data_IF_005109677217
#
_entry.id   IF_005109677217
#
_cell.length_a   1.000
_cell.length_b   1.000
_cell.length_c   1.000
_cell.angle_alpha   90.00
_cell.angle_beta   90.00
_cell.angle_gamma   90.00
#
_symmetry.space_group_name_H-M   'P 1'
#
loop_
_entity.id
_entity.type
_entity.pdbx_description
1 polymer ?
#
# COMPACT_ATOMS: atom_id res chain seq x y z
N UNK A 1 17.06 -5.68 30.47
CA UNK A 1 18.44 -6.58 30.05
C UNK A 1 18.50 -7.26 29.65
N UNK A 2 17.89 -8.79 29.65
CA UNK A 2 17.77 -10.27 29.01
C UNK A 2 16.75 -10.52 28.35
N UNK A 3 15.43 -9.68 28.28
CA UNK A 3 14.44 -9.64 27.43
C UNK A 3 15.21 -8.67 25.72
N UNK A 4 16.03 -8.01 25.85
CA UNK A 4 16.52 -7.28 24.95
C UNK A 4 17.34 -8.30 23.90
N UNK A 5 17.89 -9.64 24.39
CA UNK A 5 18.77 -9.76 23.38
C UNK A 5 17.44 -10.83 22.75
N UNK A 6 16.69 -11.16 22.51
CA UNK A 6 14.93 -11.35 21.94
C UNK A 6 15.28 -10.51 20.67
N UNK A 7 16.02 -9.79 20.54
CA UNK A 7 15.41 -9.01 19.77
C UNK A 7 17.04 -8.17 18.66
N UNK A 8 16.56 -8.28 17.36
CA UNK A 8 18.12 -8.44 16.58
C UNK A 8 18.90 -7.57 17.06
N UNK A 9 20.46 -8.08 16.92
CA UNK A 9 21.09 -7.04 17.37
C UNK A 9 21.30 -5.52 16.54
N UNK A 10 21.05 -6.09 15.18
CA UNK A 10 21.27 -4.62 14.23
C UNK A 10 20.17 -3.51 14.62
N UNK A 11 18.92 -4.28 14.70
CA UNK A 11 17.68 -3.62 14.89
C UNK A 11 18.23 -2.23 16.69
N UNK A 12 18.32 -3.33 17.22
CA UNK A 12 19.14 -2.54 18.71
C UNK A 12 20.13 -1.41 18.02
N UNK A 13 21.38 -1.61 17.98
CA UNK A 13 21.86 -1.13 17.41
C UNK A 13 21.40 0.62 16.19
N UNK A 14 20.88 0.08 15.60
CA UNK A 14 20.36 1.21 14.43
C UNK A 14 19.30 2.16 15.64
N UNK A 15 18.55 1.91 16.29
CA UNK A 15 17.52 2.79 17.15
C UNK A 15 18.01 2.72 18.41
N UNK A 16 19.57 2.72 18.67
CA UNK A 16 19.88 3.02 20.07
C UNK A 16 18.64 1.71 21.17
N UNK A 17 18.56 1.39 21.18
CA UNK A 17 16.79 0.47 21.89
C UNK A 17 17.22 0.48 23.01
N UNK A 18 18.72 0.13 23.78
CA UNK A 18 19.19 -0.42 24.77
C UNK A 18 19.56 0.70 25.75
N UNK A 19 19.23 2.03 25.05
CA UNK A 19 19.82 2.99 25.97
C UNK A 19 17.64 3.76 26.19
N UNK A 20 17.09 3.06 25.49
CA UNK A 20 15.55 3.30 25.51
C UNK A 20 14.46 2.66 26.99
N UNK A 21 13.50 3.83 27.11
CA UNK A 21 12.97 3.00 27.70
C UNK A 21 11.62 2.37 27.05
N UNK A 22 10.80 0.95 27.52
CA UNK A 22 10.29 0.46 26.55
C UNK A 22 9.06 -0.01 27.64
N UNK A 23 7.70 -1.28 27.05
CA UNK A 23 6.98 -1.51 27.64
C UNK A 23 6.74 -2.64 26.79
N UNK A 24 6.54 -3.94 27.71
CA UNK A 24 5.65 -5.15 27.29
C UNK A 24 4.66 -5.13 27.24
N UNK A 25 3.38 -5.43 26.33
CA UNK A 25 2.42 -6.00 25.92
C UNK A 25 2.05 -6.87 24.85
N UNK A 26 0.84 -7.28 25.05
CA UNK A 26 0.32 -8.55 24.09
C UNK A 26 -0.57 -7.73 23.63
N UNK A 27 -0.59 -7.76 21.93
CA UNK A 27 -1.52 -7.16 21.01
C UNK A 27 -2.26 -8.48 19.97
N UNK A 28 -3.46 -7.83 19.62
CA UNK A 28 -3.73 -8.50 18.46
C UNK A 28 -2.64 -8.05 17.34
N UNK A 29 -2.09 -9.27 16.56
CA UNK A 29 -0.95 -8.93 15.45
C UNK A 29 -1.62 -7.95 14.18
N UNK A 30 -3.35 -8.18 14.46
CA UNK A 30 -3.52 -7.43 13.08
C UNK A 30 -3.62 -5.81 13.47
N UNK A 31 -3.55 -5.39 14.56
CA UNK A 31 -3.48 -3.99 14.75
C UNK A 31 -1.62 -3.28 14.73
N UNK A 32 -1.30 -3.94 14.58
CA UNK A 32 0.24 -4.01 14.17
C UNK A 32 0.01 -3.52 12.30
N UNK A 33 -0.56 -3.53 11.82
CA UNK A 33 -0.84 -3.35 10.34
C UNK A 33 -0.96 -1.78 10.00
N UNK A 34 -0.08 -1.34 9.41
CA UNK A 34 -0.45 0.04 8.96
C UNK A 34 0.59 0.27 7.15
N UNK A 35 -0.39 1.39 6.64
CA UNK A 35 0.32 1.91 5.39
C UNK A 35 2.10 2.21 5.24
N UNK A 36 2.58 2.50 6.31
CA UNK A 36 4.16 2.56 6.90
C UNK A 36 4.82 1.30 6.60
N UNK A 37 4.06 -0.03 6.53
CA UNK A 37 4.77 -1.17 6.39
C UNK A 37 4.48 -1.69 5.21
N UNK A 38 3.77 -1.34 3.74
CA UNK A 38 3.53 -1.75 2.79
C UNK A 38 4.42 -3.20 2.38
N UNK A 39 5.55 -3.30 3.07
CA UNK A 39 6.24 -5.16 3.11
C UNK A 39 5.31 -5.80 3.59
N UNK A 40 4.67 -5.21 4.83
CA UNK A 40 3.44 -6.40 5.36
C UNK A 40 2.46 -6.88 4.19
N UNK A 41 1.66 -5.96 3.61
CA UNK A 41 0.79 -6.68 2.79
C UNK A 41 1.62 -7.43 1.91
N UNK A 42 2.78 -7.41 0.90
CA UNK A 42 2.75 -8.13 0.07
C UNK A 42 3.11 -9.44 1.16
N UNK A 43 3.72 -9.22 2.33
CA UNK A 43 3.79 -10.89 2.91
C UNK A 43 2.18 -11.84 3.14
N UNK A 44 1.69 -10.86 3.36
CA UNK A 44 -0.22 -11.20 3.18
C UNK A 44 -0.43 -11.57 2.43
N UNK A 45 -0.35 -11.15 1.66
CA UNK A 45 -0.42 -11.13 -0.24
C UNK A 45 -0.01 -13.06 -0.49
N UNK A 46 1.10 -13.11 -0.18
CA UNK A 46 1.76 -14.42 -0.15
C UNK A 46 1.10 -15.20 0.54
N UNK A 47 0.83 -15.52 1.96
CA UNK A 47 0.01 -15.98 3.04
C UNK A 47 -1.68 -16.30 1.87
N UNK A 48 -2.10 -15.34 1.75
CA UNK A 48 -3.32 -15.46 1.11
C UNK A 48 -3.81 -16.08 -0.23
N UNK A 49 -2.22 -16.09 -1.18
CA UNK A 49 -2.70 -16.81 -2.22
C UNK A 49 -1.47 -17.74 -2.35
N UNK A 50 -1.05 -18.33 -1.89
CA UNK A 50 0.32 -19.47 -1.95
C UNK A 50 -0.56 -21.19 -2.32
N UNK A 51 -1.88 -21.03 -1.41
CA UNK A 51 -2.15 -22.14 -1.96
C UNK A 51 -3.20 -22.71 -3.14
N UNK A 52 -3.68 -21.44 -3.48
CA UNK A 52 -4.42 -21.54 -5.16
C UNK A 52 -3.81 -20.95 -6.21
N UNK A 53 -2.77 -19.93 -6.03
CA UNK A 53 -2.13 -19.40 -7.06
C UNK A 53 -0.71 -19.10 -6.45
N UNK A 54 0.03 -20.48 -6.39
CA UNK A 54 1.28 -20.68 -5.41
C UNK A 54 2.35 -19.89 -6.71
N UNK A 55 2.43 -19.77 -7.95
CA UNK A 55 3.23 -19.04 -8.47
C UNK A 55 3.46 -17.78 -8.90
N UNK A 56 2.09 -17.30 -8.85
CA UNK A 56 2.23 -15.39 -8.69
C UNK A 56 2.09 -15.44 -7.20
N UNK A 57 1.39 -15.93 -6.38
CA UNK A 57 2.17 -15.20 -4.88
C UNK A 57 3.02 -15.23 -4.79
N UNK A 58 4.43 -16.45 -5.10
CA UNK A 58 5.64 -16.39 -4.91
C UNK A 58 6.45 -15.22 -5.54
N UNK A 59 5.99 -14.99 -7.06
CA UNK A 59 6.28 -13.60 -7.78
C UNK A 59 6.40 -12.47 -7.36
N UNK A 60 5.19 -12.25 -6.54
CA UNK A 60 4.78 -10.49 -5.92
C UNK A 60 6.00 -10.51 -4.03
N UNK A 61 6.08 -11.44 -3.95
CA UNK A 61 6.93 -12.16 -2.70
C UNK A 61 8.23 -12.11 -3.42
N UNK A 62 8.69 -12.28 -4.36
CA UNK A 62 10.33 -12.36 -4.28
C UNK A 62 10.44 -10.87 -5.40
N UNK A 63 9.89 -10.66 -5.91
CA UNK A 63 9.58 -9.13 -6.63
C UNK A 63 9.52 -7.84 -5.58
N UNK A 64 9.10 -8.07 -4.16
CA UNK A 64 9.13 -7.50 -3.09
C UNK A 64 9.95 -7.61 -2.33
N UNK A 65 10.60 -8.78 -2.17
CA UNK A 65 12.56 -9.13 -1.80
C UNK A 65 13.24 -8.51 -2.18
N UNK A 66 13.41 -8.37 -3.75
CA UNK A 66 14.37 -7.64 -4.46
C UNK A 66 14.43 -5.92 -4.46
N UNK A 67 13.24 -5.73 -3.87
CA UNK A 67 13.05 -4.31 -4.17
C UNK A 67 13.07 -3.62 -2.54
N UNK A 68 12.97 -4.56 -1.42
CA UNK A 68 13.70 -4.34 -0.13
C UNK A 68 15.15 -4.50 -0.33
N UNK A 69 15.75 -5.57 -0.67
CA UNK A 69 17.30 -6.09 -0.28
C UNK A 69 17.76 -6.17 -2.04
N UNK A 70 18.15 -5.11 -2.37
CA UNK A 70 18.51 -5.16 -3.50
C UNK A 70 19.57 -5.56 -4.66
N UNK A 71 20.56 -5.86 -2.97
CA UNK A 71 22.37 -6.65 -3.06
C UNK A 71 21.91 -8.20 -2.74
N UNK A 72 20.52 -8.98 -2.50
CA UNK A 72 20.31 -10.33 -2.43
C UNK A 72 21.15 -10.36 -0.84
N UNK A 73 21.38 -9.39 -0.12
CA UNK A 73 21.67 -9.62 1.03
C UNK A 73 20.62 -9.25 2.41
N UNK A 74 20.42 -9.57 3.25
CA UNK A 74 19.59 -8.98 4.34
C UNK A 74 20.72 -8.65 5.53
N UNK A 75 20.40 -6.83 5.81
CA UNK A 75 21.40 -6.28 6.68
C UNK A 75 21.16 -7.18 7.88
N UNK A 76 22.59 -7.67 8.46
CA UNK A 76 22.48 -8.84 9.43
C UNK A 76 22.67 -10.00 9.36
N UNK A 77 22.32 -10.97 8.29
CA UNK A 77 22.23 -11.78 7.98
C UNK A 77 23.47 -12.58 7.02
N UNK A 78 24.46 -12.99 7.19
CA UNK A 78 25.49 -13.25 6.75
C UNK A 78 25.00 -14.67 5.56
N UNK A 79 24.18 -15.54 6.51
CA UNK A 79 23.84 -16.95 6.04
C UNK A 79 22.73 -17.27 4.38
N UNK A 80 21.95 -15.67 4.52
CA UNK A 80 20.84 -16.23 2.80
C UNK A 80 21.71 -15.49 1.68
N UNK A 81 21.79 -16.42 1.16
CA UNK A 81 22.55 -16.46 -0.57
C UNK A 81 21.69 -16.40 -1.72
N UNK A 82 20.57 -16.71 -1.51
CA UNK A 82 19.15 -16.85 -2.73
C UNK A 82 18.18 -16.58 -2.13
N UNK A 83 17.08 -15.93 -3.30
CA UNK A 83 15.56 -15.89 -3.00
C UNK A 83 14.84 -17.20 -2.39
N UNK A 84 15.48 -18.71 -2.56
CA UNK A 84 14.90 -19.80 -2.57
C UNK A 84 15.31 -19.72 -0.73
N UNK A 85 16.31 -19.52 -0.66
CA UNK A 85 16.27 -19.60 1.05
C UNK A 85 15.14 -18.78 1.36
N UNK A 86 15.03 -17.28 1.48
CA UNK A 86 14.47 -16.50 1.45
C UNK A 86 12.85 -17.20 2.20
N UNK A 87 12.56 -18.13 0.84
CA UNK A 87 10.91 -18.47 0.47
C UNK A 87 10.88 -19.73 1.77
N UNK A 88 11.80 -20.50 1.67
CA UNK A 88 11.88 -21.76 2.14
C UNK A 88 12.05 -21.45 4.04
N UNK A 89 12.71 -20.36 4.29
CA UNK A 89 12.68 -19.62 5.95
C UNK A 89 11.00 -19.32 6.13
N UNK A 90 10.66 -18.43 4.84
CA UNK A 90 9.03 -18.31 5.47
C UNK A 90 7.94 -18.92 5.26
N UNK A 91 8.44 -20.32 4.48
CA UNK A 91 7.72 -21.22 4.35
C UNK A 91 7.75 -22.24 5.97
N UNK A 92 8.72 -22.24 5.97
CA UNK A 92 9.06 -22.93 7.85
C UNK A 92 8.21 -22.26 8.67
N UNK A 93 8.23 -20.67 8.73
CA UNK A 93 8.15 -20.04 9.76
C UNK A 93 6.02 -20.10 9.87
N UNK A 94 5.86 -20.25 8.53
CA UNK A 94 4.21 -20.53 8.17
C UNK A 94 3.68 -21.35 9.11
N UNK A 95 4.27 -22.68 8.52
CA UNK A 95 3.89 -24.14 9.39
C UNK A 95 4.03 -23.95 10.96
N UNK A 96 4.93 -23.52 11.18
CA UNK A 96 5.30 -23.28 12.81
C UNK A 96 4.26 -22.22 13.73
N UNK A 97 3.89 -21.76 13.16
CA UNK A 97 3.10 -20.51 13.86
C UNK A 97 1.28 -20.95 13.39
N UNK A 98 1.24 -21.70 12.30
CA UNK A 98 -0.19 -22.39 11.98
C UNK A 98 -0.71 -22.46 13.43
N UNK A 99 -0.50 -23.69 14.05
CA UNK A 99 -0.51 -24.42 15.05
C UNK A 99 -0.19 -24.14 16.36
N UNK A 100 0.44 -23.28 16.55
CA UNK A 100 1.47 -22.45 17.80
C UNK A 100 1.24 -21.52 18.01
N UNK A 101 0.87 -20.93 19.36
CA UNK A 101 0.74 -19.28 19.26
C UNK A 101 2.61 -18.78 19.52
N UNK A 102 2.52 -17.72 19.86
CA UNK A 102 3.51 -16.74 19.85
C UNK A 102 4.64 -16.97 20.99
N UNK A 103 5.53 -17.41 20.92
CA UNK A 103 6.57 -18.05 22.24
C UNK A 103 7.69 -16.73 22.53
N UNK A 104 7.04 -15.53 23.39
CA UNK A 104 7.87 -14.43 23.76
C UNK A 104 9.30 -14.84 24.44
N UNK A 105 9.91 -16.10 25.53
CA UNK A 105 10.43 -16.94 25.39
C UNK A 105 11.55 -16.67 24.65
N UNK A 106 11.37 -16.73 22.96
CA UNK A 106 11.77 -17.26 22.11
C UNK A 106 12.19 -16.16 21.15
N UNK A 107 11.37 -15.17 20.70
CA UNK A 107 11.55 -13.51 20.31
C UNK A 107 10.16 -12.72 20.66
N UNK A 108 10.85 -11.35 20.71
CA UNK A 108 10.49 -10.44 20.75
C UNK A 108 10.39 -9.29 20.06
N UNK A 109 8.94 -8.56 19.32
CA UNK A 109 9.10 -7.81 18.13
C UNK A 109 8.69 -6.36 18.70
N UNK A 110 9.83 -5.57 18.31
CA UNK A 110 10.02 -4.33 18.70
C UNK A 110 9.27 -3.33 17.97
N UNK A 111 8.41 -2.62 18.66
CA UNK A 111 7.63 -1.60 17.93
C UNK A 111 7.89 0.12 18.59
N UNK A 112 7.58 0.95 16.83
CA UNK A 112 7.83 2.37 17.92
C UNK A 112 6.81 2.65 18.77
N UNK A 113 6.54 4.25 19.56
CA UNK A 113 5.66 4.56 20.01
C UNK A 113 4.55 4.95 19.77
N UNK A 114 3.94 4.89 18.20
CA UNK A 114 2.87 4.87 17.45
C UNK A 114 2.70 3.27 17.12
N UNK A 115 3.34 2.16 17.29
CA UNK A 115 2.89 0.85 17.22
C UNK A 115 3.42 0.75 15.58
N UNK A 116 4.34 1.04 15.04
CA UNK A 116 5.15 0.71 13.93
C UNK A 116 6.38 -0.35 13.92
N UNK A 117 5.73 -1.39 13.28
CA UNK A 117 7.00 -2.69 13.98
C UNK A 117 8.14 -1.81 13.26
N UNK A 118 9.19 -2.56 13.86
CA UNK A 118 10.87 -1.53 13.82
C UNK A 118 11.71 -3.38 13.63
N UNK A 119 11.35 -4.30 13.40
CA UNK A 119 11.84 -5.55 12.75
C UNK A 119 10.44 -6.23 13.03
N UNK A 120 9.99 -8.19 12.25
CA UNK A 120 9.60 -8.75 12.66
C UNK A 120 8.55 -8.96 11.71
N UNK A 121 9.07 -8.47 10.42
CA UNK A 121 7.42 -8.17 9.43
C UNK A 121 7.37 -9.49 9.10
N UNK A 122 8.13 -10.55 9.07
CA UNK A 122 7.11 -12.07 8.81
C UNK A 122 6.58 -12.73 9.39
N UNK A 123 7.06 -12.59 11.47
CA UNK A 123 6.57 -13.27 12.12
C UNK A 123 4.97 -12.38 12.66
N UNK A 124 4.60 -10.91 11.81
CA UNK A 124 3.73 -10.12 11.83
C UNK A 124 2.63 -10.20 11.48
N UNK A 125 3.10 -10.51 10.10
CA UNK A 125 1.90 -10.91 8.59
C UNK A 125 1.81 -12.35 8.97
N UNK A 126 2.53 -13.60 9.50
CA UNK A 126 1.69 -14.43 9.68
C UNK A 126 0.71 -14.60 11.08
N UNK A 127 0.80 -14.02 12.05
CA UNK A 127 0.42 -13.85 13.18
C UNK A 127 -1.06 -13.64 12.90
N UNK A 128 -0.72 -12.20 11.96
CA UNK A 128 -1.99 -11.16 11.44
C UNK A 128 -2.96 -11.99 10.87
N UNK A 129 -2.56 -13.09 9.95
CA UNK A 129 -3.27 -13.76 9.23
C UNK A 129 -4.13 -14.78 9.77
N UNK A 130 -3.47 -15.37 10.84
CA UNK A 130 -4.08 -16.25 11.42
C UNK A 130 -5.06 -15.44 12.59
N UNK A 131 -4.76 -14.44 12.80
CA UNK A 131 -5.61 -13.83 13.98
C UNK A 131 -4.86 -13.80 15.36
N UNK A 132 -3.93 -13.93 15.26
CA UNK A 132 -3.49 -14.14 16.64
C UNK A 132 -2.94 -13.01 17.44
N UNK A 133 -2.36 -13.39 19.15
CA UNK A 133 -1.85 -12.03 19.46
C UNK A 133 -0.40 -12.45 19.35
N UNK A 134 0.51 -11.47 19.71
CA UNK A 134 1.93 -11.33 19.40
C UNK A 134 2.57 -10.54 20.52
N UNK A 135 3.38 -10.65 21.80
CA UNK A 135 3.91 -10.03 22.60
C UNK A 135 5.10 -9.21 21.53
N UNK A 136 4.57 -7.60 21.99
CA UNK A 136 5.41 -6.81 21.33
C UNK A 136 6.26 -5.98 22.61
N UNK A 137 7.36 -5.08 21.98
CA UNK A 137 8.25 -4.38 23.21
C UNK A 137 8.07 -2.93 22.64
N UNK A 138 7.16 -1.72 23.05
CA UNK A 138 7.20 -0.36 22.73
C UNK A 138 8.55 0.27 23.12
N UNK A 139 8.60 0.99 22.58
CA UNK A 139 10.07 2.01 23.05
C UNK A 139 9.22 3.11 23.11
N UNK A 140 9.35 3.92 24.03
CA UNK A 140 9.22 5.38 24.01
C UNK A 140 10.09 6.10 23.43
N UNK A 141 9.95 7.25 22.59
CA UNK A 141 10.67 8.29 22.38
C UNK A 141 11.62 7.80 21.07
N UNK A 142 10.91 6.55 20.56
CA UNK A 142 11.23 5.93 19.31
C UNK A 142 10.58 6.26 18.46
N UNK A 143 11.06 6.46 17.14
CA UNK A 143 10.27 6.80 15.62
C UNK A 143 10.71 5.86 14.96
N UNK A 144 10.26 5.09 13.63
CA UNK A 144 10.82 4.16 12.82
C UNK A 144 11.27 5.28 11.74
N UNK A 145 12.64 4.70 11.67
CA UNK A 145 13.67 5.86 10.63
C UNK A 145 13.12 5.22 9.40
N UNK A 146 12.48 4.44 9.18
CA UNK A 146 12.57 4.03 7.31
C UNK A 146 10.65 3.78 7.22
N UNK A 147 10.23 4.74 6.38
CA UNK A 147 9.12 4.42 6.13
C UNK A 147 9.11 3.19 5.05
N UNK A 148 8.71 2.21 4.97
CA UNK A 148 8.61 1.20 4.25
C UNK A 148 7.45 1.15 3.22
N UNK A 149 6.98 2.31 2.86
CA UNK A 149 5.30 2.54 2.65
C UNK A 149 5.90 2.18 1.14
N UNK A 150 4.17 2.52 -0.19
CA UNK A 150 4.53 2.14 -1.47
C UNK A 150 5.48 3.12 -1.99
N UNK A 151 5.70 4.07 -1.92
CA UNK A 151 6.46 5.09 -2.26
C UNK A 151 7.68 4.35 -2.12
N UNK A 152 8.79 4.23 -1.09
CA UNK A 152 9.25 3.24 -0.66
C UNK A 152 10.19 2.47 -1.82
N UNK A 153 8.90 1.29 -1.87
CA UNK A 153 9.18 0.21 -2.77
C UNK A 153 9.27 0.83 -3.96
N UNK A 154 8.11 1.26 -4.65
CA UNK A 154 8.32 1.90 -6.23
C UNK A 154 9.34 2.58 -6.59
N UNK A 155 10.36 3.24 -5.67
CA UNK A 155 11.16 4.19 -5.99
C UNK A 155 12.52 3.16 -5.52
N UNK A 156 12.41 1.84 -5.50
CA UNK A 156 13.18 0.62 -5.26
C UNK A 156 12.78 -0.52 -6.74
N UNK A 157 12.12 0.08 -8.01
CA UNK A 157 11.71 -0.72 -8.81
C UNK A 157 10.69 -1.67 -8.64
N UNK A 158 10.04 -1.90 -7.72
CA UNK A 158 8.98 -2.60 -7.61
C UNK A 158 8.02 -2.37 -8.81
N UNK A 159 7.35 -3.15 -9.11
CA UNK A 159 6.76 -3.08 -10.59
C UNK A 159 5.68 -2.72 -10.47
N UNK A 160 4.89 -1.59 -10.91
CA UNK A 160 3.57 -0.97 -11.04
C UNK A 160 2.24 -2.05 -10.71
N UNK A 161 2.45 -3.19 -11.38
CA UNK A 161 1.57 -4.17 -11.69
C UNK A 161 1.66 -4.71 -9.90
N UNK A 162 2.90 -4.90 -9.58
CA UNK A 162 3.21 -5.69 -8.31
C UNK A 162 2.82 -4.81 -7.12
N UNK A 163 2.84 -3.40 -7.10
CA UNK A 163 2.50 -2.80 -6.67
C UNK A 163 1.02 -2.02 -6.51
N UNK A 164 0.36 -2.58 -7.41
CA UNK A 164 -1.22 -2.36 -7.56
C UNK A 164 -1.73 -3.88 -6.40
N UNK A 165 -0.81 -4.57 -7.18
CA UNK A 165 -1.77 -6.08 -5.89
C UNK A 165 -1.62 -6.12 -4.63
N UNK A 166 -0.30 -5.65 -4.35
CA UNK A 166 -0.07 -5.55 -2.55
C UNK A 166 -0.67 -4.28 -2.00
N UNK A 167 -1.03 -3.25 -2.47
CA UNK A 167 -2.38 -2.31 -2.56
C UNK A 167 -3.50 -2.59 -2.49
N UNK A 168 -4.32 -3.93 -3.68
CA UNK A 168 -5.43 -4.29 -3.43
C UNK A 168 -5.36 -5.55 -1.81
N UNK A 169 -4.42 -6.11 -1.77
CA UNK A 169 -4.15 -6.65 -0.66
C UNK A 169 -4.31 -6.21 0.35
N UNK A 170 -3.65 -5.02 0.88
CA UNK A 170 -3.93 -4.14 2.27
C UNK A 170 -5.21 -3.43 2.40
N UNK A 171 -6.25 -3.50 0.81
CA UNK A 171 -7.71 -2.97 1.57
C UNK A 171 -8.16 -3.82 2.13
N UNK A 172 -8.20 -5.20 1.83
CA UNK A 172 -8.66 -6.53 3.07
C UNK A 172 -8.50 -6.37 4.23
N UNK A 173 -7.07 -5.97 4.40
CA UNK A 173 -6.79 -5.64 5.57
C UNK A 173 -6.82 -5.15 6.51
N UNK A 174 -7.39 -3.59 5.95
CA UNK A 174 -7.60 -2.21 6.76
C UNK A 174 -8.78 -1.67 6.29
N UNK A 175 -9.19 -1.41 7.80
CA UNK A 175 -10.53 -1.20 7.92
C UNK A 175 -10.98 0.79 8.14
N UNK A 176 -9.76 1.01 8.18
CA UNK A 176 -9.96 2.54 8.09
C UNK A 176 -9.36 3.13 6.78
N UNK A 177 -9.63 2.51 5.77
CA UNK A 177 -8.84 3.14 4.64
C UNK A 177 -9.88 3.88 4.01
N UNK A 178 -9.95 4.82 3.06
CA UNK A 178 -10.89 5.57 2.43
C UNK A 178 -10.09 5.32 0.84
N UNK A 179 -11.27 5.74 -0.34
CA UNK A 179 -10.67 6.38 -1.68
C UNK A 179 -11.32 7.22 -2.23
N UNK A 180 -10.00 8.43 -2.36
CA UNK A 180 -11.14 9.49 -2.70
C UNK A 180 -10.47 9.74 -4.48
N UNK A 181 -11.29 9.36 -4.80
CA UNK A 181 -11.40 9.21 -6.27
C UNK A 181 -11.84 10.76 -7.40
N UNK A 182 -10.57 11.46 -7.68
CA UNK A 182 -10.38 12.69 -8.17
C UNK A 182 -10.87 12.64 -9.74
N UNK A 183 -12.02 13.84 -9.98
CA UNK A 183 -12.51 12.99 -11.25
C UNK A 183 -11.89 13.97 -12.09
N UNK A 184 -11.87 13.81 -13.49
CA UNK A 184 -10.93 14.43 -14.97
C UNK A 184 -11.28 15.88 -15.40
N UNK A 185 -13.00 16.16 -14.52
CA UNK A 185 -12.92 17.76 -14.70
C UNK A 185 -12.58 18.37 -13.90
N UNK A 186 -11.55 18.67 -12.73
CA UNK A 186 -10.51 19.19 -12.25
C UNK A 186 -9.05 19.33 -12.92
N UNK A 187 -8.54 20.34 -13.33
CA UNK A 187 -7.63 21.20 -13.77
C UNK A 187 -6.40 20.18 -12.79
N UNK A 188 -4.86 20.17 -13.18
CA UNK A 188 -4.20 19.98 -12.62
C UNK A 188 -3.71 20.59 -11.62
N UNK A 189 -4.01 21.84 -11.54
CA UNK A 189 -4.00 22.82 -9.91
C UNK A 189 -4.60 22.65 -8.75
N UNK A 190 -5.30 22.13 -9.64
CA UNK A 190 -6.85 21.78 -8.44
C UNK A 190 -6.77 20.51 -7.97
N UNK A 191 -5.97 19.45 -8.62
CA UNK A 191 -5.74 18.09 -8.55
C UNK A 191 -4.28 17.98 -7.33
N UNK A 192 -3.31 19.12 -7.89
CA UNK A 192 -2.47 19.20 -6.74
C UNK A 192 -2.79 20.00 -5.93
N UNK A 193 -4.21 20.92 -5.60
CA UNK A 193 -4.47 20.82 -4.25
C UNK A 193 -5.39 19.95 -3.40
N UNK A 194 -6.57 19.20 -4.36
CA UNK A 194 -6.94 18.10 -3.45
C UNK A 194 -5.75 16.85 -2.47
N UNK A 195 -4.76 16.86 -3.77
CA UNK A 195 -3.65 15.82 -2.99
C UNK A 195 -3.01 16.63 -1.59
N UNK A 196 -2.84 17.71 -1.99
CA UNK A 196 -1.88 18.40 -0.91
C UNK A 196 -2.76 19.03 0.74
N UNK A 197 -4.44 18.98 0.10
CA UNK A 197 -5.06 18.57 1.45
C UNK A 197 -5.24 17.35 1.96
N UNK A 198 -5.14 16.59 1.24
CA UNK A 198 -4.70 14.77 1.88
C UNK A 198 -3.72 15.12 2.48
N UNK A 199 -2.67 14.91 1.73
CA UNK A 199 -1.25 14.81 2.46
C UNK A 199 -1.05 15.86 3.95
N UNK A 200 -1.49 16.59 3.97
CA UNK A 200 -1.18 17.47 4.56
C UNK A 200 -2.33 17.13 6.36
N UNK A 201 -3.65 16.91 5.99
CA UNK A 201 -4.08 16.32 7.33
C UNK A 201 -4.71 14.47 7.56
N UNK A 202 -4.19 13.65 6.29
CA UNK A 202 -4.36 12.06 6.35
C UNK A 202 -3.19 11.43 5.99
N UNK A 203 -3.38 10.37 6.65
CA UNK A 203 -1.97 9.73 6.24
C UNK A 203 -2.32 8.51 4.56
N UNK A 204 -1.71 9.05 3.68
CA UNK A 204 -1.83 8.49 1.97
C UNK A 204 -0.74 7.31 2.25
N UNK A 205 -1.70 6.03 1.77
CA UNK A 205 -1.13 4.65 1.92
C UNK A 205 -0.99 4.55 0.85
N UNK A 206 -1.66 5.03 -0.71
CA UNK A 206 -1.59 4.41 -1.84
C UNK A 206 -1.92 5.33 -3.03
N UNK A 207 -1.51 5.50 -4.00
CA UNK A 207 -2.07 6.33 -5.35
C UNK A 207 -1.69 5.58 -6.41
N UNK A 208 -3.02 5.93 -7.32
CA UNK A 208 -2.96 5.66 -8.82
C UNK A 208 -3.60 6.65 -9.49
N UNK A 209 -3.50 6.58 -10.50
CA UNK A 209 -3.62 7.24 -11.85
C UNK A 209 -4.19 7.04 -13.10
N UNK A 210 -5.63 6.73 -13.55
CA UNK A 210 -5.81 6.41 -14.75
C UNK A 210 -6.16 6.78 -16.06
N UNK A 211 -5.73 6.81 -16.99
CA UNK A 211 -6.45 7.48 -18.16
C UNK A 211 -8.27 7.21 -18.51
N UNK A 212 -8.80 7.46 -18.61
CA UNK A 212 -10.31 7.41 -19.11
C UNK A 212 -10.55 7.74 -20.17
N UNK A 213 -11.41 7.13 -21.10
CA UNK A 213 -12.78 7.66 -22.02
C UNK A 213 -13.63 7.97 -21.45
N UNK A 214 -14.85 9.33 -21.92
CA UNK A 214 -15.82 9.24 -21.69
C UNK A 214 -16.65 7.92 -20.98
N UNK A 215 -16.87 6.88 -22.43
CA UNK A 215 -17.41 6.11 -22.25
C UNK A 215 -16.76 5.09 -20.74
N UNK A 216 -15.61 5.10 -20.45
CA UNK A 216 -14.80 3.89 -19.96
C UNK A 216 -15.30 4.78 -18.06
N UNK A 217 -15.34 6.05 -18.72
CA UNK A 217 -16.00 6.62 -17.08
C UNK A 217 -17.40 6.45 -16.88
N UNK A 218 -18.11 6.64 -17.30
CA UNK A 218 -19.52 6.39 -17.82
C UNK A 218 -20.06 4.40 -17.08
N UNK A 219 -18.95 3.57 -17.63
CA UNK A 219 -18.94 2.71 -16.66
C UNK A 219 -18.22 2.75 -15.34
N UNK A 220 -17.50 3.41 -14.75
CA UNK A 220 -17.09 2.96 -14.03
C UNK A 220 -17.99 4.10 -12.82
N UNK A 221 -18.42 5.14 -13.13
CA UNK A 221 -19.75 5.78 -12.93
C UNK A 221 -20.51 4.88 -12.34
N UNK A 222 -21.40 4.44 -13.62
CA UNK A 222 -22.38 2.86 -13.08
C UNK A 222 -22.05 2.15 -11.84
N UNK A 223 -20.80 1.42 -12.17
CA UNK A 223 -20.48 0.57 -11.03
C UNK A 223 -20.45 1.02 -9.43
N UNK A 224 -20.06 2.15 -9.47
CA UNK A 224 -19.37 2.77 -8.26
C UNK A 224 -20.60 3.35 -7.71
N UNK A 225 -21.66 3.69 -8.00
CA UNK A 225 -23.09 4.16 -7.37
C UNK A 225 -24.03 3.16 -7.47
N UNK A 226 -23.63 1.72 -7.93
CA UNK A 226 -24.81 0.85 -8.78
C UNK A 226 -26.09 0.69 -7.54
N UNK A 227 -25.41 0.93 -6.25
CA UNK A 227 -26.44 0.93 -5.15
C UNK A 227 -27.47 2.17 -5.15
N UNK A 228 -27.44 2.89 -5.78
CA UNK A 228 -27.97 4.29 -5.75
C UNK A 228 -29.18 4.42 -6.83
N UNK A 229 -30.71 4.72 -6.58
CA UNK A 229 -31.51 4.20 -7.46
C UNK A 229 -31.69 5.57 -8.54
N UNK A 230 -30.77 6.32 -8.88
CA UNK A 230 -30.17 7.29 -9.74
C UNK A 230 -29.96 6.66 -11.00
N UNK A 231 -28.99 5.43 -10.45
CA UNK A 231 -28.17 4.37 -11.28
C UNK A 231 -29.27 4.05 -12.60
N UNK A 232 -30.07 3.55 -12.18
CA UNK A 232 -31.14 2.95 -13.18
C UNK A 232 -31.57 3.39 -14.37
N UNK A 233 -31.53 4.87 -14.21
CA UNK A 233 -31.36 5.21 -15.86
C UNK A 233 -29.60 5.65 -16.22
N UNK A 234 -30.12 5.18 -17.73
CA UNK A 234 -28.83 5.17 -18.53
C UNK A 234 -28.53 7.11 -18.57
N UNK A 235 -29.46 7.69 -18.79
CA UNK A 235 -29.18 8.98 -19.03
C UNK A 235 -28.42 9.54 -17.57
N UNK A 236 -29.45 9.22 -16.36
CA UNK A 236 -28.90 10.17 -15.12
C UNK A 236 -27.40 9.58 -14.86
N UNK A 237 -26.99 8.43 -15.40
CA UNK A 237 -25.77 8.05 -15.49
C UNK A 237 -24.56 8.45 -16.08
N UNK A 238 -24.85 8.75 -17.61
CA UNK A 238 -24.31 9.27 -18.42
C UNK A 238 -24.17 10.92 -18.26
N UNK A 239 -25.47 11.60 -17.67
CA UNK A 239 -25.55 13.11 -17.15
C UNK A 239 -24.44 13.30 -16.22
N UNK A 240 -23.68 12.45 -15.41
CA UNK A 240 -23.17 12.46 -13.90
C UNK A 240 -21.64 12.66 -14.70
N UNK A 241 -21.33 11.25 -15.09
CA UNK A 241 -20.19 10.92 -16.25
C UNK A 241 -19.82 12.30 -17.02
N UNK A 242 -20.64 12.45 -17.48
CA UNK A 242 -20.53 14.59 -18.37
C UNK A 242 -20.02 15.36 -17.32
N UNK A 243 -20.40 15.56 -16.32
CA UNK A 243 -19.83 16.51 -15.58
C UNK A 243 -18.79 16.27 -14.77
N UNK A 244 -18.12 15.31 -14.29
CA UNK A 244 -17.30 14.64 -13.93
C UNK A 244 -15.68 14.18 -15.36
N UNK A 245 -16.13 14.33 -16.33
CA UNK A 245 -15.10 13.74 -17.32
C UNK A 245 -13.68 14.91 -17.65
N UNK A 246 -14.73 16.35 -17.84
CA UNK A 246 -14.17 17.36 -18.59
C UNK A 246 -12.74 17.33 -19.64
N UNK A 247 -11.65 17.92 -19.77
CA UNK A 247 -10.77 17.61 -20.29
C UNK A 247 -9.06 17.27 -20.01
N UNK A 248 -9.46 17.15 -18.68
CA UNK A 248 -8.27 16.39 -18.08
C UNK A 248 -7.96 14.65 -17.81
N UNK A 249 -8.99 14.52 -18.53
CA UNK A 249 -9.04 12.82 -19.24
C UNK A 249 -8.45 11.48 -18.46
N UNK A 250 -8.30 11.79 -16.61
CA UNK A 250 -7.62 11.09 -15.76
C UNK A 250 -8.15 11.44 -15.20
N UNK A 251 -8.58 10.20 -14.07
CA UNK A 251 -8.59 9.67 -12.99
C UNK A 251 -7.84 9.49 -12.00
N UNK A 252 -8.10 10.12 -10.95
CA UNK A 252 -7.04 10.04 -9.73
C UNK A 252 -7.68 9.04 -8.70
N UNK A 253 -6.82 8.09 -7.89
CA UNK A 253 -7.06 7.40 -6.69
C UNK A 253 -6.28 7.71 -6.08
N UNK A 254 -6.71 8.28 -4.92
CA UNK A 254 -5.97 8.15 -3.30
C UNK A 254 -6.80 7.53 -2.40
N UNK A 255 -5.73 6.55 -1.96
CA UNK A 255 -6.27 6.16 -0.57
C UNK A 255 -5.56 6.41 0.47
N UNK A 256 -6.38 7.11 1.60
CA UNK A 256 -5.71 7.09 2.61
C UNK A 256 -6.47 6.42 4.36
N UNK A 257 -5.75 6.81 5.11
CA UNK A 257 -6.34 6.40 6.71
C UNK A 257 -7.13 7.52 7.02
N UNK A 258 -8.20 7.29 7.88
CA UNK A 258 -9.24 8.27 8.22
C UNK A 258 -9.48 7.61 9.85
N UNK A 259 -9.21 7.72 10.81
CA UNK A 259 -9.35 7.06 12.01
C UNK A 259 -10.71 7.73 12.77
N UNK A 260 -11.36 8.25 12.52
CA UNK A 260 -12.33 9.49 13.23
C UNK A 260 -13.66 8.38 12.22
N UNK A 261 -14.88 8.96 13.30
CA UNK A 261 -16.11 7.92 12.67
C UNK A 261 -16.93 8.76 11.33
N UNK A 262 -17.80 8.60 10.79
CA UNK A 262 -18.29 8.84 9.74
C UNK A 262 -19.08 10.26 9.44
N UNK A 263 -19.22 10.30 10.42
CA UNK A 263 -19.88 11.98 10.61
C UNK A 263 -18.80 13.16 10.80
N UNK A 264 -17.59 13.00 10.84
CA UNK A 264 -16.36 13.49 11.08
C UNK A 264 -15.50 13.02 9.43
N UNK A 265 -15.64 12.11 8.74
CA UNK A 265 -15.25 12.18 7.61
C UNK A 265 -16.44 12.55 7.01
N UNK A 266 -17.77 13.02 6.97
CA UNK A 266 -18.83 13.56 6.26
C UNK A 266 -18.13 15.26 5.89
N UNK A 267 -18.06 15.68 7.54
CA UNK A 267 -17.69 17.04 7.33
C UNK A 267 -16.46 17.76 6.43
N UNK A 268 -15.39 16.64 6.76
CA UNK A 268 -13.60 16.05 5.85
C UNK A 268 -14.30 16.65 4.23
N UNK A 269 -15.32 15.67 3.60
CA UNK A 269 -15.53 15.96 2.44
C UNK A 269 -16.13 16.62 2.20
N UNK A 270 -16.73 17.42 3.09
CA UNK A 270 -17.92 18.81 2.54
C UNK A 270 -16.51 19.72 2.36
N UNK A 271 -15.87 19.99 3.76
CA UNK A 271 -14.89 20.92 3.82
C UNK A 271 -13.70 20.95 2.70
N UNK A 272 -13.29 19.67 1.83
CA UNK A 272 -12.41 19.65 0.96
C UNK A 272 -12.95 19.96 -0.82
N UNK A 273 -14.59 19.93 -0.29
CA UNK A 273 -15.41 19.99 -1.60
C UNK A 273 -15.63 21.52 -1.96
N UNK A 274 -15.43 22.12 -0.89
CA UNK A 274 -15.93 24.13 -0.52
C UNK A 274 -14.47 24.63 -1.61
N UNK A 275 -13.83 23.93 -1.91
CA UNK A 275 -12.33 24.45 -2.47
C UNK A 275 -12.24 24.36 -3.87
N UNK A 276 -13.60 23.73 -4.21
CA UNK A 276 -13.66 23.41 -5.82
C UNK A 276 -14.73 23.74 -6.78
N UNK A 277 -15.94 24.43 -5.84
CA UNK A 277 -17.10 24.91 -6.31
C UNK A 277 -17.72 24.11 -7.21
N UNK A 278 -17.94 23.11 -7.31
CA UNK A 278 -18.65 22.11 -8.05
C UNK A 278 -19.29 21.06 -7.03
N UNK A 279 -19.13 20.82 -5.92
CA UNK A 279 -19.90 19.47 -5.10
C UNK A 279 -19.80 18.63 -5.40
N UNK A 280 -20.37 17.52 -5.48
CA UNK A 280 -20.13 16.12 -5.79
C UNK A 280 -19.48 15.88 -7.43
N UNK A 281 -19.31 16.34 -7.92
CA UNK A 281 -18.77 16.65 -9.56
C UNK A 281 -17.54 17.00 -9.27
N UNK A 282 -16.74 17.21 -8.32
CA UNK A 282 -15.21 17.58 -8.57
C UNK A 282 -14.50 16.25 -7.99
N UNK A 283 -15.25 15.64 -6.56
CA UNK A 283 -14.45 13.85 -6.34
C UNK A 283 -15.75 13.63 -6.20
N UNK A 284 -15.16 12.18 -5.38
CA UNK A 284 -16.09 11.11 -4.82
C UNK A 284 -14.77 10.62 -3.73
N UNK A 285 -15.55 10.28 -2.30
CA UNK A 285 -14.77 9.40 -1.21
C UNK A 285 -15.73 8.18 -0.73
N UNK A 286 -15.46 7.17 -0.62
CA UNK A 286 -16.20 6.07 -0.42
C UNK A 286 -16.52 6.32 1.15
N UNK A 287 -17.86 5.52 1.59
CA UNK A 287 -18.12 5.98 2.89
C UNK A 287 -17.49 4.68 4.03
N UNK A 288 -17.61 3.64 3.26
CA UNK A 288 -17.56 2.42 3.99
C UNK A 288 -16.18 1.45 3.43
N UNK A 289 -15.65 0.49 4.43
CA UNK A 289 -14.64 -0.79 4.04
C UNK A 289 -15.36 -1.30 2.55
N UNK A 290 -16.42 -1.82 2.53
CA UNK A 290 -17.42 -2.27 1.35
C UNK A 290 -16.68 -1.24 -0.25
N UNK A 291 -17.60 0.06 0.18
CA UNK A 291 -17.06 1.00 -0.99
C UNK A 291 -15.37 0.96 -1.42
N UNK A 292 -14.62 0.98 -0.48
CA UNK A 292 -13.28 0.99 -0.70
C UNK A 292 -13.01 -0.40 -1.29
N UNK A 293 -13.28 -1.77 -0.91
CA UNK A 293 -12.84 -2.90 -1.38
C UNK A 293 -13.57 -2.55 -3.08
N UNK A 294 -14.62 -2.20 -3.21
CA UNK A 294 -15.49 -2.53 -4.44
C UNK A 294 -14.40 -1.54 -5.44
N UNK A 295 -13.95 -0.10 -4.81
CA UNK A 295 -12.80 0.78 -6.01
C UNK A 295 -11.65 -0.32 -6.24
N UNK A 296 -11.10 -0.33 -4.94
CA UNK A 296 -9.75 -0.70 -5.18
C UNK A 296 -9.77 -2.60 -6.34
N UNK A 297 -11.26 -2.86 -5.97
CA UNK A 297 -10.45 -4.15 -6.98
C UNK A 297 -11.17 -3.77 -8.28
N UNK A 298 -11.77 -2.56 -8.65
CA UNK A 298 -11.97 -2.43 -9.55
C UNK A 298 -10.70 -1.68 -10.33
N UNK A 299 -9.86 -1.07 -9.64
CA UNK A 299 -9.04 -0.15 -9.82
C UNK A 299 -7.73 -0.73 -10.29
N UNK A 300 -7.56 -1.85 -9.06
CA UNK A 300 -6.29 -2.53 -8.53
C UNK A 300 -5.93 -3.80 -9.06
N UNK A 301 -7.27 -4.42 -9.47
CA UNK A 301 -6.85 -5.57 -10.31
C UNK A 301 -6.83 -5.58 -11.58
N UNK A 302 -5.94 -6.20 -12.23
CA UNK A 302 -5.45 -5.87 -14.07
C UNK A 302 -6.61 -6.05 -14.92
N UNK A 303 -7.35 -7.50 -14.61
CA UNK A 303 -8.26 -7.80 -15.15
C UNK A 303 -9.56 -7.12 -15.25
N UNK A 304 -10.18 -6.53 -13.59
CA UNK A 304 -11.10 -5.91 -13.58
C UNK A 304 -11.36 -4.33 -14.53
N UNK A 305 -9.82 -3.91 -13.99
CA UNK A 305 -9.76 -2.75 -14.96
C UNK A 305 -9.15 -3.01 -16.35
N UNK A 306 -8.77 -3.69 -17.29
CA UNK A 306 -9.30 -3.97 -18.26
C UNK A 306 -10.41 -4.51 -18.93
N UNK A 307 -11.67 -4.76 -18.09
CA UNK A 307 -12.82 -4.91 -18.33
C UNK A 307 -13.32 -4.02 -18.60
N UNK A 308 -13.36 -2.66 -17.47
CA UNK A 308 -14.38 -1.58 -17.77
C UNK A 308 -13.69 -0.49 -18.13
N UNK A 309 -12.09 -0.56 -18.15
CA UNK A 309 -11.38 0.93 -18.78
C UNK A 309 -10.62 0.16 -20.22
N UNK A 310 -11.96 -0.05 -21.05
CA UNK A 310 -11.41 -0.88 -22.30
C UNK A 310 -10.60 0.06 -23.37
N UNK A 311 -10.56 1.22 -23.07
CA UNK A 311 -9.57 2.09 -23.42
C UNK A 311 -8.12 2.00 -23.06
N UNK A 312 -7.77 1.48 -22.44
CA UNK A 312 -6.21 1.51 -21.77
C UNK A 312 -6.17 -0.77 -22.94
N UNK A 313 -7.48 -1.28 -22.48
CA UNK A 313 -6.81 -2.86 -23.07
C UNK A 313 -6.56 -2.93 -23.99
N UNK A 314 -5.87 -1.92 -25.02
CA UNK A 314 -5.56 -2.26 -26.28
C UNK A 314 -3.60 -2.86 -25.59
N UNK A 315 -3.70 -3.62 -26.31
CA UNK A 315 -1.82 -4.42 -26.47
C UNK A 315 -1.09 -3.12 -26.51
N UNK A 316 -1.25 -2.24 -27.03
CA UNK A 316 -0.13 -1.24 -27.66
C UNK A 316 -0.03 -0.43 -26.23
N UNK A 317 -0.72 0.43 -25.88
CA UNK A 317 -0.76 0.74 -24.09
C UNK A 317 -0.43 0.05 -23.45
N UNK A 318 -0.77 -1.39 -23.19
CA UNK A 318 0.27 -2.33 -22.19
C UNK A 318 2.09 -2.07 -22.00
N UNK A 319 2.28 -2.32 -23.39
CA UNK A 319 3.62 -1.83 -24.29
C UNK A 319 3.74 -0.33 -23.65
N UNK A 320 3.06 0.58 -23.91
CA UNK A 320 3.39 2.19 -23.12
C UNK A 320 3.74 2.04 -21.79
N UNK A 321 2.94 1.18 -21.02
CA UNK A 321 2.46 1.69 -19.76
C UNK A 321 4.19 0.91 -19.54
N UNK A 322 4.41 -0.07 -20.00
CA UNK A 322 5.96 -0.60 -19.46
C UNK A 322 7.05 0.03 -20.32
N UNK A 323 7.13 0.27 -20.97
CA UNK A 323 8.30 1.62 -21.61
C UNK A 323 8.09 2.59 -20.61
N UNK A 324 7.13 3.50 -20.22
CA UNK A 324 7.01 4.84 -19.23
C UNK A 324 7.65 4.06 -18.31
N UNK A 325 7.06 2.83 -17.08
CA UNK A 325 7.87 2.20 -16.13
C UNK A 325 9.43 2.13 -16.25
N UNK A 326 10.00 1.40 -17.41
CA UNK A 326 11.51 1.36 -17.65
C UNK A 326 12.04 2.63 -17.92
N UNK A 327 11.42 3.93 -19.09
CA UNK A 327 12.01 4.91 -18.74
C UNK A 327 11.89 5.96 -16.85
N UNK A 328 10.54 5.52 -16.53
CA UNK A 328 10.65 5.75 -15.05
C UNK A 328 11.90 5.26 -14.01
N UNK A 329 12.27 3.98 -13.78
CA UNK A 329 13.46 3.38 -13.22
C UNK A 329 14.75 3.34 -13.78
N UNK A 330 14.61 4.15 -15.09
CA UNK A 330 16.19 4.44 -15.58
C UNK A 330 16.59 5.59 -15.12
N UNK A 331 15.69 6.40 -14.63
CA UNK A 331 15.92 8.13 -14.99
C UNK A 331 15.84 8.10 -13.65
N UNK A 332 15.34 7.57 -12.41
CA UNK A 332 15.20 7.76 -11.19
C UNK A 332 16.08 7.28 -10.39
N UNK A 333 16.09 5.61 -10.94
CA UNK A 333 17.14 4.58 -10.03
C UNK A 333 18.19 4.13 -10.69
N UNK A 334 18.42 3.86 -11.57
CA UNK A 334 19.84 3.73 -12.44
C UNK A 334 20.20 4.93 -12.58
N UNK A 335 20.30 5.90 -13.20
CA UNK A 335 20.83 6.53 -13.59
C UNK A 335 21.05 7.70 -12.05
N UNK A 336 20.73 7.76 -10.76
CA UNK A 336 20.98 8.34 -10.12
C UNK A 336 21.69 7.54 -9.11
N UNK A 337 22.09 6.20 -9.27
CA UNK A 337 22.88 5.18 -8.51
C UNK A 337 24.09 5.65 -9.36
N UNK A 338 23.95 5.22 -10.58
CA UNK A 338 25.32 5.50 -11.61
C UNK A 338 26.13 6.79 -10.92
N UNK A 339 25.02 8.15 -11.18
CA UNK A 339 25.96 9.20 -10.63
C UNK A 339 26.52 9.25 -8.77
N UNK A 340 26.05 8.62 -8.30
CA UNK A 340 26.31 8.29 -6.94
C UNK A 340 27.58 7.39 -7.00
N UNK A 341 27.60 6.48 -7.81
CA UNK A 341 28.75 5.75 -7.40
C UNK A 341 30.24 6.20 -8.34
N UNK A 342 29.39 7.11 -9.58
CA UNK A 342 30.83 8.08 -9.67
C UNK A 342 31.53 9.19 -8.55
N UNK A 343 30.23 9.51 -8.25
CA UNK A 343 30.74 10.73 -7.37
C UNK A 343 31.48 9.92 -6.29
N UNK A 344 31.25 8.62 -5.72
CA UNK A 344 32.18 8.25 -4.50
C UNK A 344 33.77 7.80 -5.51
N UNK A 345 33.83 7.60 -6.85
CA UNK A 345 35.28 7.52 -7.43
C UNK A 345 35.98 8.35 -7.61
N UNK A 346 35.24 9.96 -7.84
CA UNK A 346 36.08 11.03 -7.95
C UNK A 346 36.37 12.00 -6.32
N UNK A 347 35.93 10.90 -5.47
CA UNK A 347 36.43 11.45 -3.73
C UNK A 347 37.92 10.62 -3.69
#
# INVERSE_FOLDING_TARGET
MQELSLIQKHTREIYDLDSKSYSIENVNARTLLTGKRFDLFAKLYYLTHYKENKEHALCVYIEHIKAFNPDGKEPGRDDKLSFDDFVSVFNNLIESFKDKDFDKSVSLVPVDSNGVILDGAHRVAILAYYNKEITIARFKDVTSKANFDYQYFKMRGLSWVTLDEIALEMMYWLSNVHVMCIWPTLNENQKTLARNLIENNQQVVYRKKIRVTYNALTAFVKQIYQEQEWTHSIEAVKDKALRCYGKGHTLEFIFFTFEEDLNKLISFKDDLRSNFGRGKDSLHITDNVKETQEIAELVLNDIALSQWNKAESNSLKKIENSIKERIYYFKNITLLDLKTKIAKLLR
#
